data_IF_111006974312
#
_entry.id   IF_111006974312
#
_cell.length_a   1.000
_cell.length_b   1.000
_cell.length_c   1.000
_cell.angle_alpha   90.00
_cell.angle_beta   90.00
_cell.angle_gamma   90.00
#
_symmetry.space_group_name_H-M   'P 1'
#
loop_
_entity.id
_entity.type
_entity.pdbx_description
1 polymer ?
#
# COMPACT_ATOMS: atom_id res chain seq x y z
N UNK A 1 66.96 26.68 -12.77
CA UNK A 1 66.97 25.98 -11.49
C UNK A 1 65.73 26.42 -10.71
N UNK A 2 64.37 26.58 -10.66
CA UNK A 2 63.68 25.94 -9.77
C UNK A 2 63.66 26.77 -8.69
N UNK A 3 62.72 27.25 -7.87
CA UNK A 3 61.73 27.66 -7.03
C UNK A 3 60.55 27.11 -7.37
N UNK A 4 59.91 26.32 -5.71
CA UNK A 4 58.94 25.63 -5.94
C UNK A 4 57.42 26.67 -5.63
N UNK A 5 56.56 26.35 -6.73
CA UNK A 5 55.19 26.56 -6.12
C UNK A 5 54.79 26.15 -5.28
N UNK A 6 53.69 27.07 -4.55
CA UNK A 6 52.92 27.06 -3.64
C UNK A 6 51.75 25.88 -3.67
N UNK A 7 52.03 24.94 -3.35
CA UNK A 7 50.10 24.25 -3.17
C UNK A 7 49.68 24.79 -2.62
N UNK A 8 48.39 24.84 -3.48
CA UNK A 8 46.49 25.44 -2.55
C UNK A 8 46.58 24.17 -1.75
N UNK A 9 45.90 24.66 -0.18
CA UNK A 9 45.44 24.23 0.49
C UNK A 9 43.66 23.43 -0.21
N UNK A 10 43.32 22.18 -0.55
CA UNK A 10 42.37 21.67 -0.90
C UNK A 10 41.88 21.95 0.41
N UNK A 11 40.38 22.92 -0.34
CA UNK A 11 38.88 22.89 0.30
C UNK A 11 38.19 22.17 0.22
N UNK A 12 38.40 21.23 1.55
CA UNK A 12 37.22 20.09 2.02
C UNK A 12 35.89 20.53 1.68
N UNK A 13 34.87 20.54 0.66
CA UNK A 13 33.62 21.10 0.59
C UNK A 13 33.08 19.76 1.70
N UNK A 14 32.56 20.41 2.89
CA UNK A 14 31.63 19.81 3.45
C UNK A 14 30.74 19.26 3.05
N UNK A 15 30.04 17.61 2.46
CA UNK A 15 29.12 17.12 2.56
C UNK A 15 27.83 17.27 3.68
N UNK A 16 26.83 18.28 3.03
CA UNK A 16 25.37 18.01 4.11
C UNK A 16 25.36 16.73 4.29
N UNK A 17 25.24 16.12 5.10
CA UNK A 17 24.75 15.11 5.61
C UNK A 17 23.30 15.59 5.74
N UNK A 18 22.33 14.80 5.01
CA UNK A 18 20.90 15.07 5.27
C UNK A 18 20.72 14.95 7.01
N UNK A 19 19.80 15.94 7.47
CA UNK A 19 19.82 15.83 8.62
C UNK A 19 18.41 14.76 8.78
N UNK A 20 18.45 13.96 9.51
CA UNK A 20 17.68 12.38 9.92
C UNK A 20 16.28 12.99 10.72
N UNK A 21 16.35 14.39 11.16
CA UNK A 21 14.54 14.98 11.30
C UNK A 21 13.84 15.30 10.49
N UNK A 22 15.06 16.55 9.60
CA UNK A 22 14.38 16.44 8.04
C UNK A 22 14.17 15.85 7.06
N UNK A 23 14.44 14.81 7.14
CA UNK A 23 14.18 13.59 6.29
C UNK A 23 12.89 12.66 7.06
N UNK A 24 12.86 12.38 7.97
CA UNK A 24 11.64 12.05 8.80
C UNK A 24 10.50 12.58 8.40
N UNK A 25 10.61 14.31 8.84
CA UNK A 25 9.35 15.17 8.62
C UNK A 25 9.26 15.19 6.59
N UNK A 26 9.66 15.11 6.03
CA UNK A 26 9.50 14.77 4.42
C UNK A 26 8.59 13.45 4.19
N UNK A 27 9.34 12.46 4.81
CA UNK A 27 8.45 10.93 4.90
C UNK A 27 7.28 11.15 5.24
N UNK A 28 6.85 11.72 6.67
CA UNK A 28 5.37 11.83 7.04
C UNK A 28 4.62 13.01 6.34
N UNK A 29 5.00 14.10 5.74
CA UNK A 29 4.71 14.90 4.71
C UNK A 29 3.81 14.23 3.30
N UNK A 30 5.18 13.57 3.04
CA UNK A 30 4.61 12.49 1.27
C UNK A 30 3.34 11.59 1.96
N UNK A 31 3.43 10.69 3.35
CA UNK A 31 2.74 9.64 3.37
C UNK A 31 0.99 10.74 3.88
N UNK A 32 1.28 11.87 4.91
CA UNK A 32 -0.12 13.04 4.53
C UNK A 32 -0.65 13.08 3.25
N UNK A 33 -0.20 13.48 2.28
CA UNK A 33 -0.72 13.86 1.17
C UNK A 33 -0.95 12.51 0.19
N UNK A 34 -0.25 11.40 0.41
CA UNK A 34 -0.90 10.20 -0.81
C UNK A 34 -2.22 9.35 0.13
N UNK A 35 -2.15 9.69 2.06
CA UNK A 35 -3.38 9.29 2.49
C UNK A 35 -4.46 10.26 1.89
N UNK A 36 -4.44 11.56 1.85
CA UNK A 36 -5.56 12.81 1.60
C UNK A 36 -5.76 12.85 0.32
N UNK A 37 -4.66 11.90 -0.55
CA UNK A 37 -5.12 11.53 -1.96
C UNK A 37 -5.82 10.28 -2.38
N UNK A 38 -5.60 9.44 -1.93
CA UNK A 38 -6.61 7.91 -1.81
C UNK A 38 -7.81 8.44 -1.28
N UNK A 39 -7.47 8.99 0.04
CA UNK A 39 -9.35 9.73 0.44
C UNK A 39 -10.22 10.65 -0.78
N UNK A 40 -9.92 11.21 -1.18
CA UNK A 40 -10.16 11.76 -2.45
C UNK A 40 -10.59 11.35 -3.44
N UNK A 41 -9.48 10.60 -3.98
CA UNK A 41 -10.00 9.57 -5.09
C UNK A 41 -11.03 8.67 -4.96
N UNK A 42 -11.21 7.33 -3.89
CA UNK A 42 -12.50 6.75 -2.92
C UNK A 42 -13.56 7.60 -2.96
N UNK A 43 -13.40 8.80 -2.42
CA UNK A 43 -14.91 9.42 -3.05
C UNK A 43 -15.34 9.95 -3.91
N UNK A 44 -14.45 9.68 -5.03
CA UNK A 44 -14.80 10.70 -6.44
C UNK A 44 -15.55 9.10 -6.97
N UNK A 45 -16.94 9.34 -6.89
CA UNK A 45 -17.44 8.32 -7.67
C UNK A 45 -18.22 8.83 -9.01
N UNK A 46 -17.68 8.20 -9.85
CA UNK A 46 -17.83 8.06 -11.20
C UNK A 46 -19.17 8.86 -11.70
N UNK A 47 -20.05 7.72 -10.87
CA UNK A 47 -21.61 7.94 -11.34
C UNK A 47 -22.34 7.99 -10.15
N UNK A 48 -23.46 9.01 -9.46
CA UNK A 48 -24.33 8.73 -8.28
C UNK A 48 -25.34 7.62 -8.80
N UNK A 49 -25.92 7.67 -9.93
CA UNK A 49 -26.49 6.33 -10.19
C UNK A 49 -25.97 4.78 -10.06
N UNK A 50 -24.49 4.83 -10.09
CA UNK A 50 -24.05 3.37 -9.69
C UNK A 50 -23.64 2.94 -7.89
N UNK A 51 -24.64 4.07 -7.28
CA UNK A 51 -24.87 3.71 -5.57
C UNK A 51 -25.28 2.14 -5.35
N UNK A 52 -25.79 1.63 -6.26
CA UNK A 52 -26.75 0.52 -6.10
C UNK A 52 -25.86 -1.03 -5.99
N UNK A 53 -24.94 -0.84 -6.62
CA UNK A 53 -23.50 -1.64 -6.48
C UNK A 53 -23.20 -1.69 -5.06
N UNK A 54 -23.25 -2.80 -4.41
CA UNK A 54 -22.21 -2.91 -3.13
C UNK A 54 -20.77 -2.94 -3.52
N UNK A 55 -20.38 -3.36 -4.39
CA UNK A 55 -18.91 -3.59 -4.98
C UNK A 55 -18.53 -2.02 -6.09
N UNK A 56 -18.85 -1.16 -4.97
CA UNK A 56 -18.20 0.21 -5.76
C UNK A 56 -16.91 0.44 -5.88
N UNK A 57 -16.60 -0.07 -7.15
CA UNK A 57 -14.73 0.41 -7.22
C UNK A 57 -13.97 1.45 -6.95
N UNK A 58 -13.30 1.52 -5.94
CA UNK A 58 -13.03 2.64 -5.12
C UNK A 58 -11.46 2.37 -4.66
N UNK A 59 -10.62 3.77 -4.75
CA UNK A 59 -9.41 3.66 -5.03
C UNK A 59 -9.01 3.38 -3.39
N UNK A 60 -8.16 2.43 -3.20
CA UNK A 60 -7.95 1.97 -1.85
C UNK A 60 -6.39 2.69 -1.06
N UNK A 61 -5.67 2.85 -1.83
CA UNK A 61 -4.08 3.00 -1.58
C UNK A 61 -4.09 3.99 -2.81
N UNK A 62 -2.93 4.88 -2.06
CA UNK A 62 -1.80 5.61 -3.16
C UNK A 62 -0.66 5.43 -2.80
N UNK A 63 0.43 5.15 -3.78
CA UNK A 63 1.82 5.55 -3.17
C UNK A 63 2.73 6.21 -4.51
N UNK A 64 3.66 6.93 -3.87
CA UNK A 64 4.33 7.90 -4.50
C UNK A 64 6.19 6.86 -4.98
N UNK A 65 6.32 6.60 -6.25
CA UNK A 65 7.86 6.36 -6.41
C UNK A 65 8.40 8.02 -6.60
N UNK A 66 9.77 8.44 -6.17
CA UNK A 66 10.48 8.92 -6.89
C UNK A 66 12.00 8.94 -7.33
N UNK A 67 11.89 9.27 -8.25
CA UNK A 67 13.54 8.80 -9.03
C UNK A 67 14.46 9.73 -8.78
N UNK A 68 15.48 9.13 -9.73
CA UNK A 68 16.97 9.81 -8.39
C UNK A 68 17.74 11.04 -9.09
N UNK A 69 16.90 11.39 -9.99
CA UNK A 69 17.03 12.76 -10.17
C UNK A 69 16.21 14.17 -9.58
N UNK A 70 15.11 13.04 -8.88
CA UNK A 70 13.88 14.14 -8.26
C UNK A 70 13.10 15.29 -9.14
N UNK A 71 12.81 15.36 -10.51
CA UNK A 71 12.59 15.55 -11.30
C UNK A 71 11.42 15.26 -11.69
N UNK A 72 10.99 14.01 -11.34
CA UNK A 72 9.41 13.37 -12.01
C UNK A 72 9.16 12.76 -10.26
N UNK A 73 7.85 12.41 -10.15
CA UNK A 73 7.42 11.29 -9.48
C UNK A 73 6.25 10.64 -10.14
N UNK A 74 6.02 9.23 -10.03
CA UNK A 74 5.42 8.66 -10.25
C UNK A 74 4.24 8.15 -9.39
N UNK A 75 2.92 8.76 -9.15
CA UNK A 75 1.94 8.31 -8.05
C UNK A 75 0.83 6.72 -8.73
N UNK A 76 1.09 5.64 -8.39
CA UNK A 76 -0.09 4.44 -8.25
C UNK A 76 -0.52 4.55 -7.69
N UNK A 77 -2.55 4.32 -8.08
CA UNK A 77 -3.20 3.96 -7.14
C UNK A 77 -3.78 2.29 -7.04
N UNK A 78 -3.80 1.63 -5.89
CA UNK A 78 -4.73 0.83 -5.98
C UNK A 78 -6.46 0.91 -6.01
N UNK A 79 -6.53 0.27 -6.64
CA UNK A 79 -8.02 -0.17 -6.77
C UNK A 79 -8.43 -1.02 -5.80
N UNK A 80 -9.55 -1.34 -5.18
CA UNK A 80 -10.76 -2.31 -4.91
C UNK A 80 -11.43 -2.26 -5.91
N UNK A 81 -11.87 -3.79 -6.86
CA UNK A 81 -12.21 -3.91 -7.92
C UNK A 81 -13.41 -4.15 -7.31
N UNK A 82 -13.89 -4.57 -6.23
CA UNK A 82 -15.31 -5.44 -5.62
C UNK A 82 -14.80 -6.70 -5.19
N UNK A 83 -16.05 -7.77 -4.85
CA UNK A 83 -15.58 -9.12 -4.79
C UNK A 83 -16.30 -9.52 -6.08
N UNK A 84 -15.37 -10.40 -6.90
CA UNK A 84 -15.95 -11.27 -8.47
C UNK A 84 -16.42 -12.20 -7.62
N UNK A 85 -17.11 -13.20 -8.57
CA UNK A 85 -17.60 -14.31 -8.14
C UNK A 85 -16.75 -15.13 -7.35
N UNK A 86 -15.90 -16.00 -7.58
CA UNK A 86 -14.79 -16.31 -7.17
C UNK A 86 -14.61 -15.97 -5.61
N UNK A 87 -14.52 -14.99 -5.48
CA UNK A 87 -14.52 -14.26 -3.70
C UNK A 87 -15.83 -14.55 -3.59
N UNK A 88 -16.75 -14.30 -4.13
CA UNK A 88 -18.52 -14.45 -3.46
C UNK A 88 -18.23 -15.86 -2.78
N UNK A 89 -17.99 -17.02 -3.93
CA UNK A 89 -18.13 -18.42 -3.47
C UNK A 89 -17.46 -18.90 -2.66
N UNK A 90 -16.01 -18.36 -2.67
CA UNK A 90 -15.04 -18.45 -1.47
C UNK A 90 -15.58 -17.93 -0.14
N UNK A 91 -16.31 -16.90 0.09
CA UNK A 91 -17.09 -16.03 1.33
C UNK A 91 -17.91 -16.58 1.69
N UNK A 92 -18.41 -17.53 0.71
CA UNK A 92 -20.09 -18.35 0.96
C UNK A 92 -19.35 -19.14 1.81
N UNK A 93 -18.89 -19.78 1.32
CA UNK A 93 -17.99 -21.27 1.89
C UNK A 93 -17.44 -21.31 3.22
N UNK A 94 -16.58 -20.08 3.06
CA UNK A 94 -16.10 -19.54 4.50
C UNK A 94 -16.90 -19.24 5.37
N UNK A 95 -18.08 -18.62 5.04
CA UNK A 95 -19.05 -18.39 6.53
C UNK A 95 -19.78 -19.38 6.72
N UNK A 96 -19.91 -20.65 5.75
CA UNK A 96 -20.77 -22.11 5.94
C UNK A 96 -20.04 -22.70 6.99
N UNK A 97 -18.72 -22.93 6.98
CA UNK A 97 -17.50 -23.51 7.32
C UNK A 97 -17.36 -22.95 9.25
N UNK A 98 -17.48 -21.40 9.14
CA UNK A 98 -16.92 -21.00 10.38
C UNK A 98 -18.57 -20.79 11.16
N UNK A 99 -19.84 -21.00 10.46
CA UNK A 99 -20.81 -20.75 11.42
C UNK A 99 -21.37 -22.59 12.18
N UNK A 100 -20.50 -23.58 11.12
CA UNK A 100 -20.45 -24.61 11.67
C UNK A 100 -19.57 -24.87 12.98
N UNK A 101 -18.31 -24.21 13.12
CA UNK A 101 -17.52 -24.02 13.99
C UNK A 101 -18.19 -23.30 15.23
N UNK A 102 -18.46 -22.43 14.93
CA UNK A 102 -19.03 -21.87 15.85
C UNK A 102 -20.54 -22.15 16.66
N UNK A 103 -21.43 -23.01 15.89
CA UNK A 103 -22.22 -23.69 16.85
C UNK A 103 -21.62 -25.29 17.15
N UNK A 104 -20.40 -25.87 16.57
CA UNK A 104 -19.91 -27.02 17.55
C UNK A 104 -19.51 -26.53 18.73
N UNK A 105 -19.13 -25.41 18.92
CA UNK A 105 -18.42 -24.41 20.26
C UNK A 105 -16.98 -24.66 19.74
N UNK A 106 -16.10 -25.25 19.27
CA UNK A 106 -14.88 -25.69 19.12
C UNK A 106 -14.53 -26.10 17.69
N UNK A 107 -13.30 -26.04 17.34
CA UNK A 107 -12.82 -26.48 15.72
C UNK A 107 -12.27 -27.65 16.06
N UNK A 108 -12.98 -28.89 15.25
CA UNK A 108 -11.76 -29.85 15.06
C UNK A 108 -10.83 -30.08 14.24
N UNK A 109 -9.65 -30.38 14.37
CA UNK A 109 -8.79 -30.82 13.38
C UNK A 109 -8.93 -30.63 11.85
N UNK A 110 -10.35 -31.44 11.09
CA UNK A 110 -10.83 -31.19 10.40
C UNK A 110 -11.42 -30.03 9.86
N UNK A 111 -11.94 -29.55 11.02
CA UNK A 111 -12.71 -27.96 10.69
C UNK A 111 -11.74 -27.44 9.97
N UNK A 112 -10.06 -27.20 10.77
CA UNK A 112 -8.80 -26.17 10.90
C UNK A 112 -8.24 -26.43 9.51
N UNK A 113 -8.08 -28.17 9.28
CA UNK A 113 -7.48 -29.11 7.58
C UNK A 113 -8.42 -28.21 6.35
N UNK A 114 -9.95 -28.41 6.58
CA UNK A 114 -10.37 -27.50 5.25
C UNK A 114 -10.83 -26.17 5.37
N UNK A 115 -10.87 -25.84 6.58
CA UNK A 115 -10.29 -24.09 6.23
C UNK A 115 -9.27 -23.90 5.87
N UNK A 116 -7.83 -24.50 6.37
CA UNK A 116 -6.68 -23.95 5.84
C UNK A 116 -6.46 -24.53 4.02
N UNK A 117 -7.08 -25.72 3.29
CA UNK A 117 -7.23 -26.28 2.36
C UNK A 117 -8.22 -24.85 1.34
N UNK A 118 -9.48 -24.30 1.69
CA UNK A 118 -10.33 -23.55 1.23
C UNK A 118 -9.57 -21.83 1.41
N UNK A 119 -8.97 -21.64 2.50
CA UNK A 119 -8.08 -20.46 2.20
C UNK A 119 -6.73 -20.88 0.91
N UNK A 120 -5.87 -22.32 0.66
CA UNK A 120 -4.76 -21.61 -0.73
C UNK A 120 -5.76 -22.54 -1.65
N UNK A 121 -6.68 -23.01 -1.64
CA UNK A 121 -7.70 -23.41 -3.53
C UNK A 121 -8.05 -22.08 -3.83
N UNK A 122 -7.86 -20.87 -3.30
CA UNK A 122 -8.41 -19.49 -3.44
C UNK A 122 -7.27 -18.49 -3.60
N UNK A 123 -5.63 -18.96 -3.72
CA UNK A 123 -4.81 -18.20 -4.01
C UNK A 123 -4.24 -17.73 -5.16
#
# INVERSE_FOLDING_TARGET
MHNPIPTTKNQTNPKIQPDPEHEQYRIELKNQFLDRLAETLARFKTDPQARTSNDAEHVSAAMMVCYEDEEHVKIFCANNEGLDKEDHDFLARWKLRMESIARKGCASDEDTFTMFNLVTDYQ
#
